data_IF_062294474596
#
_entry.id   IF_062294474596
#
_cell.length_a   1.000
_cell.length_b   1.000
_cell.length_c   1.000
_cell.angle_alpha   90.00
_cell.angle_beta   90.00
_cell.angle_gamma   90.00
#
_symmetry.space_group_name_H-M   'P 1'
#
loop_
_entity.id
_entity.type
_entity.pdbx_description
1 polymer ?
#
# COMPACT_ATOMS: atom_id res chain seq x y z
N UNK A 1 4.38 20.80 -26.00
CA UNK A 1 3.26 21.07 -26.20
C UNK A 1 2.76 21.95 -24.59
N UNK A 2 1.51 22.80 -24.61
CA UNK A 2 1.19 23.02 -23.18
C UNK A 2 -0.56 22.67 -23.40
N UNK A 3 -0.75 22.30 -21.96
CA UNK A 3 -1.30 21.19 -21.66
C UNK A 3 -2.91 22.46 -21.42
N UNK A 4 -4.14 22.12 -21.63
CA UNK A 4 -5.06 22.72 -21.17
C UNK A 4 -5.71 22.64 -19.80
N UNK A 5 -6.08 24.29 -19.05
CA UNK A 5 -6.69 24.67 -17.81
C UNK A 5 -8.15 24.01 -18.30
N UNK A 6 -8.33 22.56 -16.96
CA UNK A 6 -9.89 21.35 -17.45
C UNK A 6 -10.52 22.17 -16.31
N UNK A 7 -11.76 22.28 -16.97
CA UNK A 7 -13.01 22.55 -16.38
C UNK A 7 -14.09 21.56 -16.58
N UNK A 8 -14.39 20.84 -15.39
CA UNK A 8 -15.60 20.30 -15.67
C UNK A 8 -16.67 20.63 -14.67
N UNK A 9 -17.58 20.92 -15.08
CA UNK A 9 -18.91 21.08 -14.17
C UNK A 9 -19.90 19.89 -13.82
N UNK A 10 -20.16 19.55 -12.79
CA UNK A 10 -20.83 17.98 -12.47
C UNK A 10 -21.85 18.80 -11.42
N UNK A 11 -22.90 18.51 -11.35
CA UNK A 11 -23.94 18.24 -10.21
C UNK A 11 -24.09 19.41 -9.56
N UNK A 12 -22.63 18.73 -8.47
CA UNK A 12 -22.36 19.32 -7.02
C UNK A 12 -21.19 19.97 -6.98
N UNK A 13 -19.92 20.30 -8.02
CA UNK A 13 -19.19 21.04 -7.74
C UNK A 13 -18.54 20.95 -9.52
N UNK A 14 -17.39 21.85 -9.37
CA UNK A 14 -16.71 21.70 -10.55
C UNK A 14 -15.29 21.26 -10.41
N UNK A 15 -14.98 19.82 -11.39
CA UNK A 15 -13.57 19.63 -10.99
C UNK A 15 -12.69 20.43 -11.95
N UNK A 16 -11.16 20.93 -11.63
CA UNK A 16 -10.07 21.80 -12.30
C UNK A 16 -8.76 20.67 -12.40
N UNK A 17 -8.76 20.40 -13.13
CA UNK A 17 -7.54 19.71 -13.53
C UNK A 17 -6.70 20.70 -14.41
N UNK A 18 -5.19 20.76 -14.09
CA UNK A 18 -3.93 21.47 -14.69
C UNK A 18 -2.94 20.93 -14.99
N UNK A 19 -1.96 21.34 -15.75
CA UNK A 19 -0.39 20.70 -15.40
C UNK A 19 0.33 21.21 -14.15
N UNK A 20 0.66 20.41 -13.41
CA UNK A 20 1.94 20.93 -12.55
C UNK A 20 1.90 22.22 -11.88
N UNK A 21 1.97 22.97 -11.57
CA UNK A 21 2.89 24.37 -11.22
C UNK A 21 2.46 25.06 -10.12
N UNK A 22 4.10 25.24 -9.53
CA UNK A 22 3.66 25.66 -8.11
C UNK A 22 2.44 26.99 -7.86
N UNK A 23 2.24 28.31 -9.06
CA UNK A 23 1.61 29.27 -8.61
C UNK A 23 0.53 28.47 -8.44
N UNK A 24 -0.14 27.92 -9.62
CA UNK A 24 -1.37 27.18 -9.73
C UNK A 24 -2.11 26.90 -8.56
N UNK A 25 -1.19 25.34 -8.09
CA UNK A 25 -1.11 24.62 -6.61
C UNK A 25 -1.33 25.84 -5.56
N UNK A 26 -0.74 26.87 -5.47
CA UNK A 26 -0.95 27.75 -4.52
C UNK A 26 -2.16 28.42 -4.46
N UNK A 27 -2.72 28.81 -5.93
CA UNK A 27 -4.03 29.58 -6.12
C UNK A 27 -5.00 28.62 -5.68
N UNK A 28 -5.22 27.80 -5.97
CA UNK A 28 -6.55 26.74 -5.93
C UNK A 28 -6.41 26.41 -4.17
N UNK A 29 -4.92 26.48 -3.22
CA UNK A 29 -5.45 26.27 -2.31
C UNK A 29 -6.49 27.39 -1.73
N UNK A 30 -6.05 28.81 -2.39
CA UNK A 30 -6.67 29.96 -1.66
C UNK A 30 -8.48 30.35 -2.30
N UNK A 31 -8.65 29.27 -2.81
CA UNK A 31 -10.03 28.84 -3.23
C UNK A 31 -11.06 28.89 -2.13
N UNK A 32 -12.13 29.44 -1.76
CA UNK A 32 -12.63 29.19 -0.10
C UNK A 32 -12.95 27.93 0.08
N UNK A 33 -13.91 27.20 -0.57
CA UNK A 33 -14.11 25.52 -0.41
C UNK A 33 -13.27 24.79 -0.03
N UNK A 34 -11.71 25.39 -1.35
CA UNK A 34 -11.10 24.22 -0.87
C UNK A 34 -9.71 24.24 0.11
N UNK A 35 -9.60 25.69 0.64
CA UNK A 35 -9.34 26.23 2.19
C UNK A 35 -9.70 25.70 3.43
N UNK A 36 -10.98 25.15 3.23
CA UNK A 36 -11.47 24.69 4.46
C UNK A 36 -11.31 22.87 4.46
N UNK A 37 -10.64 22.63 3.48
CA UNK A 37 -10.04 21.01 3.69
C UNK A 37 -9.59 20.84 1.85
N UNK A 38 -8.18 21.08 1.97
CA UNK A 38 -7.32 20.92 1.07
C UNK A 38 -7.42 19.51 0.30
N UNK A 39 -7.01 18.40 1.32
CA UNK A 39 -6.99 16.82 1.08
C UNK A 39 -8.14 16.81 0.87
N UNK A 40 -9.36 16.91 1.31
CA UNK A 40 -10.66 16.42 1.25
C UNK A 40 -11.07 17.34 -1.08
N UNK A 41 -10.46 18.26 -1.01
CA UNK A 41 -10.79 18.68 -2.21
C UNK A 41 -10.09 18.09 -3.44
N UNK A 42 -8.67 17.73 -3.04
CA UNK A 42 -8.18 17.17 -4.73
C UNK A 42 -8.82 15.74 -4.66
N UNK A 43 -8.97 15.28 -5.77
CA UNK A 43 -9.09 13.84 -6.46
C UNK A 43 -7.53 12.94 -7.14
N UNK A 44 -7.14 12.27 -6.32
CA UNK A 44 -5.84 11.44 -6.91
C UNK A 44 -6.02 10.55 -7.86
N UNK A 45 -6.89 10.06 -8.15
CA UNK A 45 -7.27 8.91 -9.33
C UNK A 45 -7.38 9.62 -10.89
N UNK A 46 -7.78 11.15 -10.25
CA UNK A 46 -8.26 12.33 -11.82
C UNK A 46 -7.35 13.42 -11.62
N UNK A 47 -6.29 13.18 -10.72
CA UNK A 47 -5.37 14.33 -10.42
C UNK A 47 -5.89 15.78 -10.68
N UNK A 48 -7.40 16.05 -10.43
CA UNK A 48 -8.15 17.09 -10.08
C UNK A 48 -8.59 17.56 -8.87
N UNK A 49 -8.65 19.05 -8.58
CA UNK A 49 -9.60 19.44 -7.59
C UNK A 49 -10.95 19.83 -8.08
N UNK A 50 -12.01 19.31 -6.56
CA UNK A 50 -13.03 19.55 -6.46
C UNK A 50 -13.21 20.91 -5.60
N UNK A 51 -14.04 22.17 -6.44
CA UNK A 51 -14.41 23.31 -6.06
C UNK A 51 -16.01 23.53 -6.18
N UNK A 52 -16.00 24.39 -4.96
CA UNK A 52 -17.62 24.41 -5.09
C UNK A 52 -18.55 25.21 -6.25
N UNK A 53 -19.80 24.67 -6.26
CA UNK A 53 -19.97 25.55 -7.49
C UNK A 53 -20.12 27.14 -7.44
N UNK A 54 -20.49 27.55 -6.04
CA UNK A 54 -20.69 28.89 -5.64
C UNK A 54 -18.96 29.81 -5.81
N UNK A 55 -17.54 29.28 -5.83
CA UNK A 55 -16.56 30.00 -6.18
C UNK A 55 -16.27 29.96 -7.87
N UNK A 56 -17.51 29.56 -8.67
CA UNK A 56 -17.06 29.94 -9.88
C UNK A 56 -16.19 30.99 -10.39
N UNK A 57 -16.11 32.08 -9.53
CA UNK A 57 -15.39 33.51 -9.89
C UNK A 57 -14.10 33.11 -10.10
N UNK A 58 -13.67 32.15 -8.90
CA UNK A 58 -12.26 32.18 -8.48
C UNK A 58 -11.77 30.71 -9.52
N UNK A 59 -12.41 29.69 -10.33
CA UNK A 59 -12.30 28.51 -11.04
C UNK A 59 -11.93 29.88 -12.61
N UNK A 60 -12.60 30.57 -12.65
CA UNK A 60 -12.59 31.51 -14.46
C UNK A 60 -11.20 32.23 -13.97
N UNK A 61 -10.87 32.59 -13.20
CA UNK A 61 -10.02 34.21 -12.82
C UNK A 61 -8.72 33.38 -13.11
N UNK A 62 -8.62 31.66 -11.95
CA UNK A 62 -7.54 31.22 -12.35
C UNK A 62 -7.19 30.60 -13.28
N UNK A 63 -8.54 30.26 -14.06
CA UNK A 63 -8.54 29.65 -15.91
C UNK A 63 -7.66 30.86 -16.61
N UNK A 64 -8.01 31.91 -16.87
CA UNK A 64 -7.78 33.32 -17.63
C UNK A 64 -6.40 33.69 -17.08
N UNK A 65 -6.14 33.56 -15.87
CA UNK A 65 -4.75 33.90 -15.45
C UNK A 65 -3.58 32.50 -15.95
N UNK A 66 -4.57 31.41 -16.09
CA UNK A 66 -3.29 30.58 -16.44
C UNK A 66 -3.14 30.68 -17.64
N UNK A 67 -4.06 31.01 -18.93
CA UNK A 67 -3.76 30.66 -20.04
C UNK A 67 -2.64 32.23 -20.35
N UNK A 68 -3.30 33.42 -19.73
CA UNK A 68 -2.69 34.34 -19.37
C UNK A 68 -0.84 34.30 -19.92
N UNK A 69 -0.57 33.83 -18.57
CA UNK A 69 0.51 33.50 -18.12
C UNK A 69 1.88 32.36 -19.07
N UNK A 70 0.66 31.83 -20.21
CA UNK A 70 1.30 30.77 -21.04
C UNK A 70 1.64 29.32 -20.20
N UNK A 71 0.85 29.08 -18.93
CA UNK A 71 0.99 27.64 -18.69
C UNK A 71 0.15 26.85 -18.78
N UNK A 72 -1.02 27.71 -19.64
CA UNK A 72 -2.23 26.45 -19.96
C UNK A 72 -2.59 26.86 -21.55
N UNK A 73 -2.76 25.99 -22.29
CA UNK A 73 -3.19 26.74 -23.83
C UNK A 73 -4.17 27.34 -24.30
N UNK A 74 -5.30 26.78 -22.86
CA UNK A 74 -6.47 27.31 -23.24
C UNK A 74 -7.15 26.59 -21.82
N UNK A 75 -8.65 27.57 -21.70
CA UNK A 75 -9.87 27.10 -21.06
C UNK A 75 -10.74 25.62 -21.66
N UNK A 76 -10.71 24.56 -21.39
CA UNK A 76 -11.48 23.33 -21.74
C UNK A 76 -12.37 23.60 -20.81
N UNK A 77 -13.67 23.20 -21.32
CA UNK A 77 -15.09 23.15 -20.15
C UNK A 77 -15.87 22.35 -21.20
N UNK A 78 -16.17 21.43 -19.75
CA UNK A 78 -16.92 20.49 -20.19
C UNK A 78 -18.27 19.80 -19.10
N UNK A 79 -19.25 19.33 -19.11
CA UNK A 79 -20.59 19.47 -18.38
C UNK A 79 -20.85 17.85 -18.08
N UNK A 80 -20.42 17.10 -16.75
CA UNK A 80 -20.84 16.01 -16.59
C UNK A 80 -21.82 15.54 -16.04
N UNK A 81 -22.71 14.79 -15.60
CA UNK A 81 -24.32 14.39 -15.45
C UNK A 81 -23.60 13.56 -14.00
N UNK A 82 -22.60 12.57 -13.81
CA UNK A 82 -22.15 11.88 -12.61
C UNK A 82 -21.99 13.51 -12.05
N UNK A 83 -22.59 13.29 -10.35
CA UNK A 83 -22.16 14.07 -9.38
C UNK A 83 -20.82 13.56 -8.79
N UNK A 84 -19.83 14.30 -8.21
CA UNK A 84 -18.68 14.33 -7.74
C UNK A 84 -19.19 13.37 -5.83
N UNK A 85 -19.11 11.94 -5.71
CA UNK A 85 -19.24 11.27 -4.80
C UNK A 85 -18.33 12.03 -3.60
N UNK A 86 -18.50 12.26 -2.50
CA UNK A 86 -17.55 12.37 -1.50
C UNK A 86 -17.07 11.14 -1.44
N UNK A 87 -15.11 11.62 -1.22
CA UNK A 87 -14.88 10.19 -0.77
C UNK A 87 -14.68 10.25 0.75
N UNK A 88 -16.21 9.89 1.13
CA UNK A 88 -16.14 9.11 2.31
C UNK A 88 -14.78 8.19 2.29
N UNK A 89 -13.93 8.11 3.60
CA UNK A 89 -13.01 7.07 3.85
C UNK A 89 -14.25 5.96 4.26
N UNK A 90 -14.20 4.61 3.58
CA UNK A 90 -15.42 4.07 3.65
C UNK A 90 -14.97 3.53 5.46
N UNK A 91 -16.09 3.11 6.37
CA UNK A 91 -15.44 3.03 7.44
C UNK A 91 -14.80 1.99 7.64
N UNK A 92 -13.82 1.78 8.53
CA UNK A 92 -12.92 1.11 8.18
C UNK A 92 -13.16 -0.25 9.07
N UNK A 93 -13.02 -1.27 8.75
CA UNK A 93 -13.37 -2.74 9.23
C UNK A 93 -12.86 -2.76 10.85
N UNK A 94 -14.00 -2.65 11.87
CA UNK A 94 -13.05 -3.14 13.20
C UNK A 94 -12.68 -4.08 13.40
N UNK A 95 -11.44 -4.75 14.48
CA UNK A 95 -11.02 -5.51 14.43
C UNK A 95 -12.01 -6.64 15.32
N UNK A 96 -12.67 -7.81 15.53
CA UNK A 96 -14.07 -7.86 16.43
C UNK A 96 -13.37 -9.23 17.05
N UNK A 97 -12.44 -10.08 16.63
CA UNK A 97 -11.86 -10.85 17.48
C UNK A 97 -10.80 -10.65 18.35
N UNK A 98 -10.08 -11.67 19.37
CA UNK A 98 -8.62 -11.55 19.85
C UNK A 98 -8.03 -11.48 18.56
N UNK A 99 -6.87 -10.17 19.43
CA UNK A 99 -5.92 -10.27 18.03
C UNK A 99 -4.44 -11.27 18.41
N UNK A 100 -4.26 -11.96 19.54
CA UNK A 100 -3.35 -12.88 19.90
C UNK A 100 -2.11 -12.02 20.14
N UNK A 101 -2.02 -10.99 20.33
CA UNK A 101 -0.50 -10.36 19.85
C UNK A 101 0.20 -9.78 21.55
N UNK A 102 1.01 -10.61 21.90
CA UNK A 102 1.29 -10.20 22.87
C UNK A 102 1.77 -8.48 23.44
N UNK A 103 1.57 -7.50 22.56
CA UNK A 103 1.05 -6.20 22.80
C UNK A 103 -0.13 -5.59 22.14
N UNK A 104 -0.37 -4.71 23.04
CA UNK A 104 -2.09 -4.24 22.51
C UNK A 104 -1.89 -3.36 21.07
N UNK A 105 -2.25 -3.66 20.25
CA UNK A 105 -2.04 -2.26 18.45
C UNK A 105 -2.68 -1.08 19.05
N UNK A 106 -2.65 0.37 18.89
CA UNK A 106 -3.46 1.25 18.57
C UNK A 106 -4.75 0.65 17.30
N UNK A 107 -5.83 1.95 17.90
CA UNK A 107 -6.97 1.57 16.72
C UNK A 107 -6.92 1.59 15.90
N UNK A 108 -6.06 2.66 15.30
CA UNK A 108 -5.90 2.77 13.52
C UNK A 108 -4.93 1.19 13.51
N UNK A 109 -4.53 0.90 13.93
CA UNK A 109 -3.12 -0.21 13.50
C UNK A 109 -4.66 -1.69 13.67
N UNK A 110 -5.31 -1.68 14.65
CA UNK A 110 -6.39 -2.44 14.60
C UNK A 110 -7.14 -3.03 13.66
N UNK A 111 -7.43 -1.51 12.67
CA UNK A 111 -8.31 -1.05 11.77
C UNK A 111 -7.71 -1.66 10.44
N UNK A 112 -6.42 -1.05 10.55
CA UNK A 112 -5.43 -1.48 9.61
C UNK A 112 -5.41 -3.59 9.46
N UNK A 113 -5.06 -3.83 10.59
CA UNK A 113 -5.36 -5.20 10.73
C UNK A 113 -6.70 -5.61 9.92
N UNK A 114 -8.02 -5.69 10.58
CA UNK A 114 -8.76 -5.58 9.78
C UNK A 114 -9.60 -5.70 8.74
N UNK A 115 -8.77 -4.82 8.14
CA UNK A 115 -8.85 -4.55 6.67
C UNK A 115 -8.31 -5.76 6.00
N UNK A 116 -7.23 -5.77 6.34
CA UNK A 116 -6.08 -6.64 5.90
C UNK A 116 -6.63 -8.30 5.57
N UNK A 117 -7.29 -8.72 7.01
CA UNK A 117 -8.09 -10.04 7.22
C UNK A 117 -9.08 -10.11 6.24
N UNK A 118 -9.84 -9.22 5.81
CA UNK A 118 -11.06 -9.25 5.31
C UNK A 118 -10.59 -9.25 3.52
N UNK A 119 -9.92 -8.34 3.06
CA UNK A 119 -8.83 -8.28 1.87
C UNK A 119 -7.77 -9.42 0.95
N UNK A 120 -7.31 -9.99 2.25
CA UNK A 120 -6.70 -10.63 2.21
C UNK A 120 -5.22 -10.53 1.25
N UNK A 121 -4.96 -9.76 0.61
CA UNK A 121 -3.95 -8.94 -0.63
C UNK A 121 -4.20 -7.20 -0.03
N UNK A 122 -3.52 -6.86 0.79
CA UNK A 122 -3.34 -5.28 0.77
C UNK A 122 -2.18 -4.85 0.99
N UNK A 123 -1.86 -3.32 1.06
CA UNK A 123 -0.80 -2.48 0.82
C UNK A 123 -1.28 -1.92 2.91
N UNK A 124 -0.22 -1.80 3.61
CA UNK A 124 0.04 -0.93 4.67
C UNK A 124 0.81 0.42 3.68
N UNK A 125 -0.34 1.69 3.57
CA UNK A 125 0.35 2.79 3.03
C UNK A 125 0.30 3.86 4.14
N UNK A 126 0.62 3.82 5.24
CA UNK A 126 0.70 4.09 6.64
C UNK A 126 2.67 5.04 6.46
N UNK A 127 2.04 6.33 7.26
CA UNK A 127 3.70 6.94 7.00
C UNK A 127 4.20 6.11 7.95
N UNK A 128 5.73 6.40 7.80
CA UNK A 128 6.78 5.99 8.63
C UNK A 128 6.63 5.73 9.73
N UNK A 129 7.44 4.65 11.06
CA UNK A 129 6.93 5.27 12.24
C UNK A 129 5.21 4.63 13.04
N UNK A 130 4.15 4.35 12.63
CA UNK A 130 3.51 3.81 12.47
C UNK A 130 2.95 2.79 12.32
N UNK A 131 4.08 2.18 12.67
CA UNK A 131 4.33 0.78 13.30
C UNK A 131 3.36 -0.71 12.00
N UNK A 132 4.09 -0.34 10.72
CA UNK A 132 3.39 -0.78 9.87
C UNK A 132 3.62 -2.72 10.09
N UNK A 133 4.60 -3.18 10.67
CA UNK A 133 5.60 -4.14 11.14
C UNK A 133 4.66 -4.96 11.75
N UNK A 134 4.55 -4.01 13.18
CA UNK A 134 2.95 -4.80 13.63
C UNK A 134 1.71 -4.99 12.99
N UNK A 135 1.58 -4.85 12.04
CA UNK A 135 -0.16 -4.51 11.71
C UNK A 135 -0.07 -5.80 10.72
N UNK A 136 1.35 -5.96 9.88
CA UNK A 136 1.93 -6.91 8.93
C UNK A 136 1.79 -8.76 9.98
N UNK A 137 2.22 -8.29 11.21
CA UNK A 137 2.87 -9.46 12.15
C UNK A 137 1.14 -10.01 12.47
N UNK A 138 0.51 -9.11 13.16
CA UNK A 138 -1.02 -9.07 13.58
C UNK A 138 -2.03 -9.77 12.61
N UNK A 139 -1.90 -9.40 11.52
CA UNK A 139 -2.78 -10.24 10.52
C UNK A 139 -1.97 -11.61 9.71
N UNK A 140 -1.08 -11.68 10.07
CA UNK A 140 -0.44 -13.09 10.02
C UNK A 140 -1.10 -13.94 11.05
N UNK A 141 -0.69 -13.36 12.11
CA UNK A 141 -1.25 -14.14 13.38
C UNK A 141 -2.42 -14.29 13.81
N UNK A 142 -3.03 -13.80 13.99
CA UNK A 142 -4.86 -13.45 13.58
C UNK A 142 -5.08 -14.52 12.26
N UNK A 143 -4.83 -14.35 10.83
CA UNK A 143 -5.42 -15.48 10.22
C UNK A 143 -4.91 -16.55 10.51
N UNK A 144 -4.25 -17.24 11.36
CA UNK A 144 -3.42 -18.04 11.29
C UNK A 144 -2.72 -18.68 10.12
N UNK A 145 -2.10 -17.81 9.49
CA UNK A 145 -1.43 -17.82 7.81
C UNK A 145 -0.03 -18.31 7.73
N UNK A 146 0.05 -19.15 8.65
CA UNK A 146 1.65 -20.11 8.49
C UNK A 146 1.85 -21.64 7.87
N UNK A 147 2.61 -21.56 7.11
CA UNK A 147 4.22 -20.64 7.24
C UNK A 147 3.97 -18.94 6.80
N UNK A 148 4.85 -18.59 6.98
CA UNK A 148 4.73 -17.06 6.30
C UNK A 148 6.26 -17.06 6.02
N UNK A 149 6.59 -16.20 4.78
CA UNK A 149 7.72 -16.01 4.04
C UNK A 149 7.86 -14.42 4.61
N UNK A 150 8.57 -13.57 4.75
CA UNK A 150 8.68 -12.42 5.12
C UNK A 150 9.99 -11.91 4.04
N UNK A 151 9.95 -11.33 3.09
CA UNK A 151 10.94 -10.44 2.09
C UNK A 151 11.02 -9.18 2.54
N UNK A 152 12.33 -9.19 2.64
CA UNK A 152 12.91 -7.61 3.46
C UNK A 152 14.19 -6.99 3.11
N UNK A 153 14.12 -5.87 2.74
CA UNK A 153 16.47 -5.39 2.62
C UNK A 153 16.81 -6.43 3.98
N UNK A 154 17.87 -6.99 3.17
CA UNK A 154 19.11 -7.52 4.33
C UNK A 154 19.42 -6.95 5.25
N UNK A 155 19.40 -5.46 5.71
CA UNK A 155 19.75 -5.01 7.34
C UNK A 155 18.59 -4.92 8.05
N UNK A 156 17.45 -5.31 7.68
CA UNK A 156 15.75 -5.18 8.39
C UNK A 156 15.53 -7.02 8.77
N UNK A 157 16.47 -7.97 8.95
CA UNK A 157 16.14 -9.23 8.67
C UNK A 157 15.89 -9.70 9.96
N UNK A 158 17.33 -9.22 10.82
CA UNK A 158 17.13 -9.49 12.04
C UNK A 158 16.03 -8.54 12.97
N UNK A 159 15.47 -7.35 12.30
CA UNK A 159 14.83 -6.61 12.89
C UNK A 159 13.38 -7.31 13.17
N UNK A 160 13.14 -7.88 11.65
CA UNK A 160 12.00 -8.76 11.58
C UNK A 160 11.85 -9.94 12.61
N UNK A 161 13.19 -10.54 12.76
CA UNK A 161 13.30 -11.53 13.75
C UNK A 161 12.50 -11.53 15.11
N UNK A 162 13.66 -9.96 15.68
CA UNK A 162 13.10 -9.53 16.95
C UNK A 162 11.63 -9.12 17.14
N UNK A 163 10.98 -8.55 16.41
CA UNK A 163 9.64 -8.08 16.31
C UNK A 163 8.65 -9.20 15.98
N UNK A 164 8.74 -10.32 15.26
CA UNK A 164 8.02 -11.60 15.34
C UNK A 164 8.08 -11.75 17.39
N UNK A 165 9.49 -12.16 17.69
CA UNK A 165 9.08 -12.25 18.64
C UNK A 165 8.85 -11.50 19.93
N UNK A 166 8.60 -10.42 19.98
CA UNK A 166 7.93 -8.99 20.29
C UNK A 166 6.98 -9.44 20.64
N UNK A 167 6.24 -9.10 19.15
CA UNK A 167 4.66 -9.08 18.97
C UNK A 167 3.82 -10.43 19.10
N UNK A 168 4.63 -11.47 18.80
CA UNK A 168 3.96 -12.80 18.30
C UNK A 168 4.33 -14.20 19.42
N UNK A 169 5.65 -13.80 20.13
CA UNK A 169 6.02 -14.15 20.85
C UNK A 169 6.58 -16.10 20.17
N UNK A 170 6.81 -15.44 18.70
CA UNK A 170 7.16 -16.66 17.96
C UNK A 170 8.31 -16.16 17.22
N UNK A 171 9.23 -17.55 17.48
CA UNK A 171 10.86 -17.63 16.83
C UNK A 171 10.89 -17.29 14.99
N UNK A 172 11.98 -16.64 14.37
CA UNK A 172 11.54 -16.84 12.43
C UNK A 172 12.89 -17.18 12.26
N UNK A 173 13.26 -18.07 11.44
CA UNK A 173 15.08 -18.37 10.91
C UNK A 173 14.62 -17.31 9.93
N UNK A 174 16.00 -16.73 9.86
CA UNK A 174 16.37 -16.22 8.53
C UNK A 174 17.03 -16.83 7.47
N UNK A 175 16.23 -17.51 6.76
CA UNK A 175 17.33 -17.76 5.36
C UNK A 175 18.60 -17.83 4.77
N UNK A 176 19.92 -18.57 4.94
CA UNK A 176 20.94 -18.56 4.63
C UNK A 176 21.26 -19.52 4.05
N UNK A 177 22.76 -19.96 3.70
CA UNK A 177 23.30 -20.68 3.05
C UNK A 177 23.71 -21.75 3.94
N UNK A 178 23.75 -21.58 5.23
CA UNK A 178 23.70 -22.64 5.78
C UNK A 178 22.11 -23.66 6.16
N UNK A 179 21.13 -23.00 5.97
CA UNK A 179 19.98 -23.72 5.93
C UNK A 179 18.81 -23.89 4.80
N UNK A 180 19.47 -23.35 3.64
CA UNK A 180 18.88 -23.38 2.48
C UNK A 180 18.66 -24.64 1.48
N UNK A 181 19.04 -26.04 2.12
CA UNK A 181 18.69 -27.25 2.03
C UNK A 181 17.83 -27.62 2.76
N UNK A 182 17.31 -26.96 4.02
CA UNK A 182 17.19 -28.18 5.34
C UNK A 182 15.90 -26.84 5.66
N UNK A 183 15.80 -25.95 5.77
CA UNK A 183 14.61 -24.85 6.21
C UNK A 183 13.66 -25.44 6.15
N UNK A 184 13.55 -26.14 5.58
CA UNK A 184 11.73 -26.96 5.66
C UNK A 184 11.71 -27.68 6.58
N UNK A 185 12.43 -28.58 6.90
CA UNK A 185 12.38 -29.58 8.09
C UNK A 185 11.65 -28.83 9.07
N UNK A 186 12.15 -27.17 9.67
CA UNK A 186 11.73 -27.04 10.98
C UNK A 186 10.51 -26.48 10.98
N UNK A 187 9.50 -26.48 9.43
CA UNK A 187 8.08 -26.37 9.56
C UNK A 187 7.49 -27.88 9.97
N UNK A 188 8.41 -28.55 9.43
CA UNK A 188 7.94 -30.27 9.13
C UNK A 188 8.13 -30.67 10.66
N UNK A 189 9.43 -30.78 11.46
CA UNK A 189 9.57 -30.42 12.78
C UNK A 189 8.69 -30.04 13.49
N UNK A 190 8.01 -30.95 14.67
CA UNK A 190 6.66 -30.54 15.63
C UNK A 190 7.31 -30.91 16.60
N UNK A 191 6.82 -29.52 17.85
CA UNK A 191 6.89 -29.60 18.87
C UNK A 191 6.68 -30.56 20.01
N UNK A 192 6.15 -30.75 21.24
CA UNK A 192 6.12 -31.37 21.61
C UNK A 192 4.06 -31.42 21.73
N UNK A 193 4.10 -30.38 22.04
CA UNK A 193 2.12 -29.25 21.61
C UNK A 193 1.80 -29.52 20.41
N UNK A 194 2.83 -30.12 19.35
CA UNK A 194 2.02 -30.43 17.73
C UNK A 194 2.35 -29.13 17.18
N UNK A 195 2.74 -28.04 17.32
CA UNK A 195 3.53 -27.01 16.78
C UNK A 195 4.52 -27.03 15.71
N UNK A 196 4.71 -26.46 14.84
CA UNK A 196 5.83 -26.63 13.84
C UNK A 196 7.09 -25.81 14.82
N UNK A 197 8.30 -26.60 14.29
CA UNK A 197 9.07 -25.75 15.43
C UNK A 197 9.62 -24.56 14.91
N UNK A 198 9.84 -24.35 13.98
CA UNK A 198 9.36 -22.90 13.18
C UNK A 198 8.39 -23.00 12.07
N UNK A 199 7.74 -21.63 11.91
CA UNK A 199 6.91 -21.39 10.76
C UNK A 199 7.19 -20.24 10.45
N UNK A 200 8.12 -19.59 10.69
CA UNK A 200 8.42 -18.34 10.25
C UNK A 200 9.59 -18.29 9.20
N UNK A 201 10.05 -17.71 8.07
CA UNK A 201 10.95 -17.49 7.53
C UNK A 201 11.17 -15.95 6.93
N UNK A 202 12.44 -15.99 7.17
CA UNK A 202 12.67 -14.37 6.69
C UNK A 202 14.01 -14.52 5.73
N UNK A 203 13.97 -13.62 4.58
CA UNK A 203 14.61 -13.76 3.29
C UNK A 203 14.62 -12.01 3.02
N UNK A 204 15.96 -12.33 1.98
CA UNK A 204 16.04 -10.57 1.31
C UNK A 204 15.63 -10.68 -0.17
N UNK A 205 15.46 -9.68 -0.87
CA UNK A 205 15.10 -10.05 -2.17
C UNK A 205 16.09 -10.34 -2.98
N UNK A 206 17.65 -10.28 -2.97
CA UNK A 206 18.43 -10.73 -3.48
C UNK A 206 18.70 -12.21 -3.52
N UNK A 207 17.85 -12.89 -2.42
CA UNK A 207 18.07 -14.06 -2.24
C UNK A 207 16.67 -14.63 -2.34
N UNK A 208 15.55 -13.99 -2.83
CA UNK A 208 14.64 -15.22 -3.25
C UNK A 208 15.06 -15.95 -4.92
N UNK A 209 16.00 -15.33 -5.52
CA UNK A 209 16.27 -16.38 -6.51
C UNK A 209 17.25 -17.71 -6.16
N UNK A 210 18.06 -17.43 -5.15
CA UNK A 210 18.84 -18.40 -4.65
C UNK A 210 18.17 -19.63 -3.92
N UNK A 211 16.87 -19.14 -3.35
CA UNK A 211 16.25 -20.32 -2.64
C UNK A 211 14.88 -20.74 -3.02
N UNK A 212 13.95 -20.07 -4.20
CA UNK A 212 12.78 -20.12 -4.85
C UNK A 212 13.01 -20.54 -6.19
N UNK A 213 13.88 -20.22 -6.66
CA UNK A 213 13.97 -20.25 -8.30
C UNK A 213 15.00 -21.43 -8.55
N UNK A 214 14.26 -22.46 -9.13
CA UNK A 214 15.54 -23.72 -10.29
C UNK A 214 15.79 -23.53 -11.18
N UNK A 215 15.23 -22.48 -12.00
CA UNK A 215 15.89 -22.38 -13.27
C UNK A 215 15.06 -21.23 -14.05
N UNK A 216 15.50 -20.53 -15.33
CA UNK A 216 15.18 -19.87 -16.05
C UNK A 216 15.00 -19.27 -17.11
N UNK A 217 14.14 -20.27 -17.91
CA UNK A 217 14.04 -20.41 -19.67
C UNK A 217 14.74 -19.27 -20.05
N UNK A 218 15.73 -18.87 -20.91
CA UNK A 218 16.03 -18.03 -22.24
C UNK A 218 15.26 -17.65 -22.72
N UNK A 219 14.35 -16.77 -23.14
CA UNK A 219 13.27 -16.51 -24.44
C UNK A 219 13.77 -14.83 -24.29
N UNK A 220 13.25 -14.99 -25.69
CA UNK A 220 13.22 -13.43 -26.47
C UNK A 220 12.77 -12.40 -25.81
N UNK A 221 11.58 -12.53 -24.40
CA UNK A 221 10.99 -12.34 -23.45
C UNK A 221 10.45 -12.63 -22.37
N UNK A 222 11.53 -12.06 -21.07
CA UNK A 222 11.59 -12.46 -19.61
C UNK A 222 9.50 -12.45 -19.41
N UNK A 223 9.58 -13.25 -19.06
CA UNK A 223 7.91 -13.32 -18.57
C UNK A 223 7.68 -14.33 -17.18
N UNK A 224 7.01 -14.10 -16.19
CA UNK A 224 6.93 -15.16 -15.49
C UNK A 224 6.78 -16.74 -15.55
N UNK A 225 6.38 -17.11 -16.81
CA UNK A 225 5.86 -18.40 -17.41
C UNK A 225 7.79 -18.65 -17.19
N UNK A 226 8.29 -17.95 -18.16
CA UNK A 226 10.34 -18.04 -18.40
C UNK A 226 10.87 -18.56 -16.74
N UNK A 227 9.95 -18.71 -15.86
CA UNK A 227 10.62 -19.15 -14.07
C UNK A 227 9.92 -20.22 -13.90
N UNK A 228 10.70 -21.21 -13.58
CA UNK A 228 10.65 -22.83 -12.45
C UNK A 228 10.84 -22.27 -10.94
N UNK A 229 9.58 -22.21 -10.71
CA UNK A 229 9.91 -22.15 -9.14
C UNK A 229 10.14 -23.34 -8.63
N UNK A 230 11.01 -23.22 -7.23
CA UNK A 230 11.24 -24.51 -6.29
C UNK A 230 9.67 -24.76 -5.84
N UNK A 231 9.42 -26.07 -5.67
CA UNK A 231 7.88 -26.38 -5.21
C UNK A 231 7.83 -26.29 -3.58
N UNK A 232 8.53 -26.17 -2.81
CA UNK A 232 8.89 -25.18 -1.46
C UNK A 232 7.64 -23.94 -1.55
N UNK A 233 8.13 -23.43 -2.37
CA UNK A 233 7.68 -22.39 -2.65
C UNK A 233 5.44 -22.34 -1.59
N UNK A 234 5.21 -23.34 -2.87
CA UNK A 234 3.64 -23.81 -2.43
C UNK A 234 3.13 -24.05 -1.40
N UNK A 235 4.45 -24.34 -0.08
CA UNK A 235 3.98 -24.61 1.38
C UNK A 235 3.70 -22.99 2.35
N UNK A 236 4.16 -21.85 1.49
CA UNK A 236 3.74 -20.74 2.36
C UNK A 236 2.26 -20.17 2.05
N UNK A 237 1.81 -19.97 3.38
CA UNK A 237 0.36 -19.39 3.52
C UNK A 237 0.13 -18.08 3.84
N UNK A 238 1.31 -17.49 3.77
CA UNK A 238 1.26 -15.84 3.67
C UNK A 238 2.91 -15.61 2.85
N UNK A 239 2.53 -14.12 2.60
CA UNK A 239 3.71 -13.70 2.22
C UNK A 239 4.06 -12.18 2.58
N UNK A 240 4.97 -11.93 3.92
CA UNK A 240 4.71 -10.23 3.71
C UNK A 240 6.42 -10.14 3.28
N UNK A 241 5.79 -8.82 2.34
CA UNK A 241 6.87 -7.68 1.70
C UNK A 241 6.51 -6.59 2.30
N UNK A 242 8.24 -6.35 2.77
CA UNK A 242 8.48 -4.60 3.20
C UNK A 242 9.79 -3.75 2.63
N UNK A 243 9.10 -2.71 2.53
CA UNK A 243 9.93 -1.76 1.41
C UNK A 243 10.08 -2.04 0.28
N UNK A 244 8.59 -2.30 -0.21
CA UNK A 244 8.73 -3.10 -2.15
C UNK A 244 8.63 -1.75 -2.88
N UNK A 245 9.12 -0.49 -2.68
CA UNK A 245 9.41 0.39 -3.59
C UNK A 245 10.69 0.36 -4.35
#
# INVERSE_FOLDING_TARGET
MLYPFCVTQTPNCYKIAFPYHATLKELVHRIPSVAKNPKAAYIPNERAWRVSLEDKWYVDKMGEWAVSARICSRIQRSVSTKAVTDYTIPDLPKLTIPHGLLLEPYEYQKEGIAYALQHKRCIFGDQPGLGKTLQAIGTVTIAKAYPCLVVCPAALKINWQREFKKFAGKQAIILDDHNKSSWQRFYEQKKADGTALCDIFITNYESLKKFFVQGIKEDSRFTMRSITFDPRISLFRSVVIDESH
#
